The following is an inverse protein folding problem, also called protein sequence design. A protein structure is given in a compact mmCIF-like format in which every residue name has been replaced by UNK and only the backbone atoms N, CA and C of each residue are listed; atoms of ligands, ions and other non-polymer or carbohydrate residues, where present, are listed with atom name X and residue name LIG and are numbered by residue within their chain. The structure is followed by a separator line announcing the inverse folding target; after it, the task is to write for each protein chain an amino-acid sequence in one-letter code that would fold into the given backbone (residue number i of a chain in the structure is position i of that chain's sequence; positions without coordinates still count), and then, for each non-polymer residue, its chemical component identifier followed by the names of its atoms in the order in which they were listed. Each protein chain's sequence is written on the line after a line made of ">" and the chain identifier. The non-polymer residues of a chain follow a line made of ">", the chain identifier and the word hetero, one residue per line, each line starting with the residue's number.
data_IF_355977559411
#
_entry.id   IF_355977559411
#
_cell.length_a   1.000
_cell.length_b   1.000
_cell.length_c   1.000
_cell.angle_alpha   90.00
_cell.angle_beta   90.00
_cell.angle_gamma   90.00
#
_symmetry.space_group_name_H-M   'P 1'
#
loop_
_entity.id
_entity.type
_entity.pdbx_description
1 polymer ?
#
# COMPACT_ATOMS: atom_id res chain seq x y z
N UNK A 1 -6.64 38.98 -44.13
CA UNK A 1 -5.90 38.33 -42.78
C UNK A 1 -6.89 38.26 -41.68
N UNK A 2 -7.30 37.40 -41.03
CA UNK A 2 -8.26 37.29 -40.35
C UNK A 2 -7.41 35.97 -38.98
N UNK A 3 -6.96 37.09 -38.10
CA UNK A 3 -6.65 36.84 -36.72
C UNK A 3 -6.79 36.33 -35.68
N UNK A 4 -7.74 35.11 -35.48
CA UNK A 4 -8.49 34.72 -34.48
C UNK A 4 -8.21 34.73 -32.93
N UNK A 5 -8.94 35.37 -32.21
CA UNK A 5 -8.41 36.05 -30.98
C UNK A 5 -9.42 35.11 -29.95
N UNK A 6 -9.27 34.28 -29.40
CA UNK A 6 -10.40 33.35 -28.60
C UNK A 6 -9.88 33.97 -27.24
N UNK A 7 -10.32 34.54 -26.91
CA UNK A 7 -10.49 34.86 -25.01
C UNK A 7 -11.86 34.05 -24.59
N UNK A 8 -11.54 32.94 -24.08
CA UNK A 8 -12.37 31.79 -23.15
C UNK A 8 -12.21 32.80 -22.29
N UNK A 9 -13.44 33.66 -22.04
CA UNK A 9 -13.77 34.52 -20.63
C UNK A 9 -15.14 33.90 -20.05
N UNK A 10 -14.64 32.83 -18.67
CA UNK A 10 -15.63 31.84 -18.08
C UNK A 10 -16.84 33.00 -17.26
N UNK A 11 -18.20 32.92 -17.87
CA UNK A 11 -18.87 34.31 -17.03
C UNK A 11 -18.92 33.79 -15.36
N UNK A 12 -18.56 34.42 -14.57
CA UNK A 12 -18.80 34.21 -13.05
C UNK A 12 -20.55 34.76 -13.02
N UNK A 13 -21.32 33.71 -12.70
CA UNK A 13 -22.62 34.01 -12.63
C UNK A 13 -22.80 34.75 -11.03
N UNK A 14 -23.40 35.83 -11.64
CA UNK A 14 -23.72 37.35 -10.54
C UNK A 14 -24.59 36.25 -9.50
N UNK A 15 -23.96 36.40 -8.24
CA UNK A 15 -25.05 35.98 -6.86
C UNK A 15 -26.47 36.61 -6.81
N UNK A 16 -27.32 35.98 -7.58
CA UNK A 16 -28.98 36.46 -7.48
C UNK A 16 -29.18 35.33 -6.31
N UNK A 17 -29.90 36.08 -5.67
CA UNK A 17 -30.07 35.15 -4.40
C UNK A 17 -31.21 34.24 -4.86
N UNK A 18 -31.71 33.05 -4.10
CA UNK A 18 -32.59 32.41 -4.03
C UNK A 18 -32.94 31.17 -5.18
N UNK A 19 -33.71 30.09 -4.33
CA UNK A 19 -34.55 29.03 -5.46
C UNK A 19 -33.60 27.98 -6.25
N UNK A 20 -32.92 27.31 -5.64
CA UNK A 20 -33.27 25.52 -6.12
C UNK A 20 -32.26 24.82 -5.82
N UNK A 21 -32.49 23.82 -5.01
CA UNK A 21 -32.05 23.06 -4.19
C UNK A 21 -31.20 21.91 -4.68
N UNK A 22 -32.17 21.93 -6.35
CA UNK A 22 -32.14 20.71 -7.13
C UNK A 22 -30.74 20.90 -8.18
N UNK A 23 -30.22 22.31 -8.40
CA UNK A 23 -29.13 22.88 -8.94
C UNK A 23 -27.89 22.55 -7.96
N UNK A 24 -28.03 23.06 -7.17
CA UNK A 24 -26.51 22.56 -5.42
C UNK A 24 -26.26 20.90 -5.54
N UNK A 25 -27.57 20.21 -5.67
CA UNK A 25 -27.32 18.84 -5.80
C UNK A 25 -26.84 18.46 -7.02
N UNK A 26 -27.09 18.63 -8.24
CA UNK A 26 -26.80 17.94 -9.62
C UNK A 26 -25.17 18.70 -9.91
N UNK A 27 -24.65 19.57 -8.82
CA UNK A 27 -23.54 20.06 -8.99
C UNK A 27 -22.70 19.07 -7.63
N UNK A 28 -23.41 19.01 -6.98
CA UNK A 28 -22.30 17.91 -6.11
C UNK A 28 -22.58 16.19 -6.74
N UNK A 29 -23.05 15.86 -7.23
CA UNK A 29 -23.39 14.75 -8.08
C UNK A 29 -22.58 15.13 -9.26
N UNK A 30 -21.77 16.00 -9.60
CA UNK A 30 -20.45 15.65 -10.63
C UNK A 30 -19.44 15.51 -9.83
N UNK A 31 -19.20 15.76 -8.84
CA UNK A 31 -18.08 15.32 -8.04
C UNK A 31 -18.40 14.37 -6.77
N UNK A 32 -18.58 13.05 -7.02
CA UNK A 32 -18.42 12.01 -6.30
C UNK A 32 -18.23 10.33 -6.50
N UNK A 33 -16.64 10.91 -7.78
CA UNK A 33 -15.55 9.80 -7.91
C UNK A 33 -15.14 10.42 -6.70
N UNK A 34 -14.74 10.16 -5.36
CA UNK A 34 -13.36 9.70 -4.48
C UNK A 34 -13.15 8.64 -5.32
N UNK A 35 -12.00 9.01 -6.27
CA UNK A 35 -10.93 7.57 -6.42
C UNK A 35 -10.49 7.00 -4.58
N UNK A 36 -11.60 6.15 -4.44
CA UNK A 36 -10.73 5.28 -3.33
C UNK A 36 -10.06 4.10 -3.86
N UNK A 37 -8.75 4.88 -4.53
CA UNK A 37 -8.07 4.55 -4.96
C UNK A 37 -6.78 4.51 -3.57
N UNK A 38 -6.76 3.02 -3.38
CA UNK A 38 -5.79 2.94 -2.00
C UNK A 38 -4.39 3.37 -2.71
N UNK A 39 -3.20 3.74 -1.54
CA UNK A 39 -2.24 4.26 -2.28
C UNK A 39 -1.69 3.26 -2.88
N UNK A 40 -0.58 3.52 -3.97
CA UNK A 40 -0.13 2.59 -4.84
C UNK A 40 0.64 1.47 -4.14
N UNK A 41 1.39 2.45 -3.10
CA UNK A 41 2.27 1.26 -2.23
C UNK A 41 1.64 -0.03 -1.46
N UNK A 42 0.07 0.30 -0.90
CA UNK A 42 -0.57 -0.50 -0.56
C UNK A 42 -1.34 -1.98 -1.47
N UNK A 43 -1.17 -1.16 -2.73
CA UNK A 43 -1.43 -2.23 -3.64
C UNK A 43 -0.38 -3.37 -4.03
N UNK A 44 0.79 -2.54 -4.30
CA UNK A 44 2.08 -3.26 -4.58
C UNK A 44 2.34 -4.65 -3.61
N UNK A 45 2.13 -4.01 -2.01
CA UNK A 45 2.37 -4.71 -1.42
C UNK A 45 1.08 -5.61 -1.05
N UNK A 46 -0.24 -5.70 -1.09
CA UNK A 46 -1.61 -6.72 -1.61
C UNK A 46 -0.72 -7.71 -2.97
N UNK A 47 -0.02 -6.96 -3.51
CA UNK A 47 0.50 -8.14 -4.96
C UNK A 47 1.64 -8.67 -4.43
N UNK A 48 2.28 -8.09 -3.89
CA UNK A 48 3.98 -8.82 -3.63
C UNK A 48 3.26 -10.20 -2.13
N UNK A 49 2.71 -9.92 -1.67
CA UNK A 49 1.55 -11.13 -0.41
C UNK A 49 0.94 -11.84 -1.06
N UNK A 50 -0.03 -11.57 -2.42
CA UNK A 50 -0.87 -12.63 -3.42
C UNK A 50 0.22 -13.30 -3.51
N UNK A 51 1.65 -12.88 -4.77
CA UNK A 51 2.53 -13.75 -5.30
C UNK A 51 3.18 -14.56 -3.86
N UNK A 52 3.66 -14.16 -2.97
CA UNK A 52 4.11 -14.81 -1.76
C UNK A 52 3.01 -16.20 -1.46
N UNK A 53 1.73 -16.10 -1.22
CA UNK A 53 0.84 -17.32 -1.27
C UNK A 53 0.58 -17.74 -1.91
N UNK A 54 0.97 -17.74 -3.16
CA UNK A 54 0.63 -18.51 -3.98
C UNK A 54 2.41 -19.39 -4.03
N UNK A 55 3.34 -18.86 -4.22
CA UNK A 55 4.46 -19.86 -4.07
C UNK A 55 4.35 -20.77 -2.57
N UNK A 56 4.07 -20.20 -1.34
CA UNK A 56 3.79 -21.22 -0.85
C UNK A 56 2.84 -21.99 -0.29
N UNK A 57 1.44 -22.11 -1.22
CA UNK A 57 0.46 -23.28 -1.33
C UNK A 57 0.35 -23.89 -2.32
N UNK A 58 0.95 -22.94 -3.51
CA UNK A 58 1.10 -24.22 -5.02
C UNK A 58 1.70 -25.59 -4.86
N UNK A 59 2.36 -25.84 -3.95
CA UNK A 59 2.88 -27.44 -4.12
C UNK A 59 3.77 -27.88 -2.96
N UNK A 60 3.01 -29.13 -2.64
CA UNK A 60 3.87 -29.44 -1.60
C UNK A 60 5.39 -29.74 -2.59
N UNK A 61 6.09 -28.96 -1.00
CA UNK A 61 7.60 -28.83 -1.55
C UNK A 61 8.71 -29.80 -1.85
N UNK A 62 8.81 -30.46 -3.07
CA UNK A 62 10.14 -30.96 -3.25
C UNK A 62 10.87 -29.20 -3.12
N UNK A 63 11.72 -29.56 -1.51
CA UNK A 63 12.34 -28.57 -0.78
C UNK A 63 14.08 -29.14 -1.55
N UNK A 64 13.89 -28.20 -3.04
CA UNK A 64 15.01 -27.71 -3.71
C UNK A 64 15.19 -26.71 -3.02
N UNK A 65 16.86 -26.18 -3.02
CA UNK A 65 17.67 -25.27 -2.58
C UNK A 65 17.07 -24.13 -3.81
N UNK A 66 17.00 -24.31 -4.64
CA UNK A 66 16.29 -23.28 -5.64
C UNK A 66 15.03 -22.91 -5.12
N UNK A 67 14.07 -24.19 -4.72
CA UNK A 67 12.65 -23.10 -4.02
C UNK A 67 12.47 -22.62 -2.97
N UNK A 68 13.69 -22.90 -2.35
CA UNK A 68 13.71 -22.26 -0.70
C UNK A 68 14.26 -20.50 -1.45
N UNK A 69 15.28 -20.58 -2.03
CA UNK A 69 15.75 -19.14 -2.75
C UNK A 69 14.62 -18.79 -3.39
N UNK A 70 13.72 -19.00 -4.04
CA UNK A 70 12.79 -18.77 -4.69
C UNK A 70 11.64 -17.54 -3.68
N UNK A 71 11.53 -18.67 -2.55
CA UNK A 71 10.82 -18.00 -1.47
C UNK A 71 11.39 -17.25 -0.87
N UNK A 72 12.58 -17.19 -0.46
CA UNK A 72 13.28 -15.81 0.19
C UNK A 72 13.30 -14.28 -0.10
N UNK A 73 13.59 -15.10 -1.82
CA UNK A 73 13.18 -13.71 -2.98
C UNK A 73 12.25 -13.31 -2.87
N UNK A 74 11.22 -13.68 -2.75
CA UNK A 74 9.57 -13.14 -2.64
C UNK A 74 9.34 -12.04 -1.53
N UNK A 75 9.86 -13.24 -0.05
CA UNK A 75 10.04 -12.56 1.22
C UNK A 75 10.56 -11.33 1.16
N UNK A 76 11.93 -11.14 0.65
CA UNK A 76 12.66 -10.11 0.84
C UNK A 76 11.56 -9.10 -0.10
N UNK A 77 10.91 -9.27 -1.28
CA UNK A 77 10.05 -8.45 -1.91
C UNK A 77 8.89 -7.46 -1.43
N UNK A 78 8.32 -8.60 -0.40
CA UNK A 78 7.30 -8.25 0.81
C UNK A 78 7.75 -7.00 1.59
N UNK A 79 8.98 -7.67 2.09
CA UNK A 79 9.55 -6.77 3.28
C UNK A 79 10.08 -5.82 2.88
N UNK A 80 10.54 -5.42 1.68
CA UNK A 80 10.61 -4.05 0.58
C UNK A 80 9.63 -3.50 0.78
N UNK A 81 8.78 -3.14 0.71
CA UNK A 81 7.08 -3.03 -0.20
C UNK A 81 6.72 -2.85 1.38
N UNK A 82 6.62 -3.37 2.13
CA UNK A 82 6.42 -2.80 3.88
C UNK A 82 6.69 -1.97 4.09
N UNK A 83 8.27 -1.67 4.00
CA UNK A 83 9.23 -0.66 4.64
C UNK A 83 9.23 0.43 3.88
N UNK A 84 8.83 0.29 2.55
CA UNK A 84 8.22 1.29 1.50
C UNK A 84 7.09 2.15 2.21
N UNK A 85 6.30 1.49 2.26
CA UNK A 85 4.84 2.01 2.66
C UNK A 85 4.95 2.10 4.39
N UNK A 86 5.50 1.86 4.66
CA UNK A 86 5.64 2.55 6.11
C UNK A 86 6.66 3.47 6.57
N UNK A 87 7.09 3.75 5.32
CA UNK A 87 8.15 5.06 5.22
C UNK A 87 7.94 6.51 4.74
N UNK A 88 6.38 5.80 3.87
CA UNK A 88 5.52 6.97 3.56
C UNK A 88 4.99 7.91 4.54
N UNK A 89 4.65 9.34 4.27
CA UNK A 89 4.31 10.07 5.04
C UNK A 89 2.97 10.16 5.22
N UNK A 90 2.27 9.34 4.60
CA UNK A 90 0.68 9.44 4.04
C UNK A 90 0.40 7.77 5.66
N UNK A 91 1.57 7.09 5.64
CA UNK A 91 1.44 6.05 6.55
C UNK A 91 1.77 6.44 7.91
N UNK A 92 2.99 7.21 8.11
CA UNK A 92 3.39 7.97 9.27
C UNK A 92 1.77 8.34 10.25
N UNK A 93 1.81 9.53 9.62
CA UNK A 93 0.17 10.26 10.32
C UNK A 93 -0.88 9.32 11.12
N UNK A 94 -1.31 8.09 10.38
CA UNK A 94 -1.94 7.14 11.02
C UNK A 94 -1.24 6.82 12.19
N UNK A 95 -0.20 5.64 11.79
CA UNK A 95 0.55 5.62 13.16
C UNK A 95 1.06 6.17 14.37
N UNK A 96 1.54 7.74 14.52
CA UNK A 96 1.85 8.05 15.15
C UNK A 96 0.25 8.47 16.27
N UNK A 97 -0.73 8.43 15.48
CA UNK A 97 -2.67 8.41 16.14
C UNK A 97 -2.58 7.15 17.02
N UNK A 98 -1.87 6.53 16.41
CA UNK A 98 -2.33 4.57 17.06
C UNK A 98 -1.60 4.59 18.10
N UNK A 99 -0.52 5.58 18.71
CA UNK A 99 0.57 4.78 19.53
C UNK A 99 0.25 4.00 21.22
N UNK A 100 -0.86 4.35 21.84
CA UNK A 100 -0.95 3.58 22.71
C UNK A 100 -2.82 2.98 22.32
N UNK A 101 -3.04 2.16 20.75
CA UNK A 101 -4.25 1.79 20.58
C UNK A 101 -3.49 -0.22 20.74
N UNK A 102 -4.61 -0.26 21.11
CA UNK A 102 -4.70 -2.06 20.65
C UNK A 102 -4.59 -2.60 20.27
N UNK A 103 -4.77 -1.94 18.79
CA UNK A 103 -4.10 -2.16 17.45
C UNK A 103 -2.50 -2.06 17.12
N UNK A 104 -1.77 -0.91 17.89
CA UNK A 104 -0.65 -0.66 17.93
C UNK A 104 0.00 -1.65 18.29
N UNK A 105 -0.17 -2.22 19.83
CA UNK A 105 0.81 -3.30 20.30
C UNK A 105 0.51 -4.70 19.61
N UNK A 106 -0.32 -4.93 19.00
CA UNK A 106 -0.43 -6.20 18.19
C UNK A 106 0.34 -6.19 17.08
N UNK A 107 0.21 -4.95 16.60
CA UNK A 107 0.80 -5.13 15.05
C UNK A 107 2.09 -4.78 15.65
N UNK A 108 2.56 -4.42 16.60
CA UNK A 108 4.32 -4.09 17.37
C UNK A 108 4.43 -5.77 17.54
N UNK A 109 3.47 -6.57 18.41
CA UNK A 109 3.82 -7.86 18.36
C UNK A 109 4.00 -8.57 17.40
N UNK A 110 2.92 -8.46 16.15
CA UNK A 110 3.57 -8.97 15.02
C UNK A 110 4.97 -8.63 14.50
N UNK A 111 5.65 -7.43 14.40
CA UNK A 111 6.64 -7.36 14.10
C UNK A 111 7.84 -7.89 14.65
N UNK A 112 7.66 -8.06 16.02
CA UNK A 112 8.47 -8.73 17.09
C UNK A 112 8.46 -9.94 16.68
N UNK A 113 7.41 -10.85 15.98
CA UNK A 113 7.71 -12.12 15.76
C UNK A 113 8.26 -12.30 14.61
N UNK A 114 8.31 -11.00 13.46
CA UNK A 114 8.61 -11.19 12.03
C UNK A 114 10.42 -11.47 12.26
N UNK A 115 10.92 -10.10 13.20
CA UNK A 115 12.07 -10.21 13.59
C UNK A 115 12.51 -11.45 14.26
N UNK A 116 12.25 -12.08 14.89
CA UNK A 116 12.72 -13.82 15.93
C UNK A 116 12.52 -14.40 14.31
N UNK A 117 11.69 -14.45 13.86
CA UNK A 117 11.47 -15.19 12.51
C UNK A 117 12.72 -15.28 11.48
N UNK A 118 13.30 -14.05 11.41
CA UNK A 118 14.32 -13.44 10.42
C UNK A 118 15.48 -13.81 11.27
N UNK A 119 15.54 -13.58 12.23
CA UNK A 119 16.58 -14.28 13.64
C UNK A 119 17.08 -15.79 13.24
N UNK A 120 15.98 -16.47 13.31
CA UNK A 120 16.23 -17.86 13.56
C UNK A 120 16.21 -18.12 12.22
N UNK A 121 16.07 -17.44 11.14
CA UNK A 121 16.30 -18.12 9.41
C UNK A 121 17.60 -17.88 9.11
N UNK A 122 18.40 -16.67 9.34
CA UNK A 122 19.72 -15.94 9.95
C UNK A 122 20.67 -17.19 10.58
N UNK A 123 20.08 -17.55 11.68
CA UNK A 123 20.54 -18.30 12.70
C UNK A 123 20.69 -19.86 11.61
N UNK A 124 20.15 -20.22 11.08
CA UNK A 124 20.00 -21.64 9.90
C UNK A 124 21.19 -21.52 9.03
N UNK A 125 20.44 -20.71 9.07
CA UNK A 125 21.97 -20.09 7.59
C UNK A 125 23.60 -19.98 7.97
N UNK A 126 23.98 -19.34 8.76
CA UNK A 126 24.82 -19.75 9.35
C UNK A 126 25.30 -21.11 9.54
N UNK A 127 24.10 -21.47 9.89
CA UNK A 127 24.47 -23.27 10.64
C UNK A 127 24.56 -24.11 9.41
N UNK A 128 24.13 -23.81 8.71
CA UNK A 128 23.94 -24.64 7.31
C UNK A 128 25.44 -23.93 6.62
N UNK A 129 25.68 -22.75 6.66
CA UNK A 129 27.26 -22.45 6.09
C UNK A 129 28.26 -23.15 6.57
N UNK A 130 28.10 -23.32 7.90
CA UNK A 130 29.32 -23.64 9.32
C UNK A 130 29.55 -25.73 8.47
N UNK A 131 28.54 -26.07 7.71
CA UNK A 131 28.26 -27.76 7.17
C UNK A 131 29.23 -27.83 6.18
N UNK A 132 29.53 -26.71 5.34
CA UNK A 132 30.31 -26.44 3.87
C UNK A 132 31.75 -26.17 4.51
#
# INVERSE_FOLDING_TARGET
>A
MAGYRRTISFPTPKAAAAANGKLAAAYRVRSASLPCRFHPLVLQLDDDVAALRLVLGGQAPSCSASSVSAAASHIGRVLASLSDLLHHPQAQEPLRRLGMSPLAERLLDDFLRLADAHGSFRQALVALAALQ
#
